data_IF_260334734727
#
_entry.id   IF_260334734727
#
_cell.length_a   1.000
_cell.length_b   1.000
_cell.length_c   1.000
_cell.angle_alpha   90.00
_cell.angle_beta   90.00
_cell.angle_gamma   90.00
#
_symmetry.space_group_name_H-M   'P 1'
#
loop_
_entity.id
_entity.type
_entity.pdbx_description
1 polymer ?
#
# COMPACT_ATOMS: atom_id res chain seq x y z
N UNK A 1 1.53 -14.57 -19.85
CA UNK A 1 2.59 -13.32 -19.92
C UNK A 1 3.23 -13.33 -18.60
N UNK A 2 4.47 -13.35 -18.35
CA UNK A 2 5.16 -13.36 -17.34
C UNK A 2 4.69 -11.53 -16.84
N UNK A 3 4.67 -11.35 -15.74
CA UNK A 3 4.11 -9.92 -15.32
C UNK A 3 5.94 -9.47 -15.63
N UNK A 4 6.08 -8.68 -15.90
CA UNK A 4 7.39 -7.80 -15.92
C UNK A 4 7.70 -6.69 -14.82
N UNK A 5 8.69 -6.60 -13.75
CA UNK A 5 8.76 -5.67 -13.03
C UNK A 5 7.65 -4.58 -12.34
N UNK A 6 7.77 -3.77 -14.09
CA UNK A 6 7.12 -2.76 -13.74
C UNK A 6 5.23 -2.78 -13.74
N UNK A 7 4.62 -4.12 -14.07
CA UNK A 7 3.30 -4.75 -14.00
C UNK A 7 3.14 -5.34 -12.38
N UNK A 8 4.38 -5.74 -11.62
CA UNK A 8 4.34 -6.17 -10.66
C UNK A 8 4.16 -4.80 -9.35
N UNK A 9 4.94 -4.50 -9.88
CA UNK A 9 4.91 -2.89 -9.18
C UNK A 9 3.50 -2.14 -9.47
N UNK A 10 3.37 -2.01 -10.34
CA UNK A 10 1.98 -0.90 -11.01
C UNK A 10 0.98 -1.64 -9.89
N UNK A 11 0.63 -3.01 -10.12
CA UNK A 11 -0.28 -3.82 -9.53
C UNK A 11 0.11 -3.48 -7.65
N UNK A 12 1.17 -3.57 -7.21
CA UNK A 12 1.45 -3.24 -5.77
C UNK A 12 1.24 -2.04 -5.63
N UNK A 13 1.05 -1.05 -6.03
CA UNK A 13 1.03 0.36 -6.13
C UNK A 13 -0.48 0.67 -6.03
N UNK A 14 -1.17 0.44 -7.01
CA UNK A 14 -2.52 0.54 -7.18
C UNK A 14 -3.92 -0.62 -5.81
N UNK A 15 -2.89 -1.81 -4.96
CA UNK A 15 -3.29 -2.10 -3.89
C UNK A 15 -2.64 -1.43 -2.27
N UNK A 16 -1.69 -0.19 -2.76
CA UNK A 16 -1.04 0.38 -1.32
C UNK A 16 -1.88 1.46 -0.69
N UNK A 17 -2.02 1.43 0.23
CA UNK A 17 -2.52 2.33 0.98
C UNK A 17 -2.28 3.97 0.57
N UNK A 18 -0.65 3.85 0.28
CA UNK A 18 -0.14 5.25 -0.72
C UNK A 18 -1.40 5.52 -2.07
N UNK A 19 -1.18 4.51 -2.75
CA UNK A 19 -1.96 4.30 -4.36
C UNK A 19 -3.22 5.06 -3.95
N UNK A 20 -3.84 4.09 -2.54
CA UNK A 20 -5.49 4.35 -2.24
C UNK A 20 -5.52 6.24 -1.86
N UNK A 21 -4.97 6.32 -1.28
CA UNK A 21 -5.08 8.05 -0.60
C UNK A 21 -4.70 9.17 -1.98
N UNK A 22 -3.41 8.70 -2.96
CA UNK A 22 -3.62 9.78 -3.91
C UNK A 22 -4.38 9.77 -4.87
N UNK A 23 -5.18 8.34 -5.41
CA UNK A 23 -5.67 8.20 -5.93
C UNK A 23 -7.19 8.64 -5.50
N UNK A 24 -7.94 8.74 -3.78
CA UNK A 24 -9.11 9.53 -3.27
C UNK A 24 -8.66 10.78 -3.55
N UNK A 25 -7.34 11.48 -3.56
CA UNK A 25 -7.17 12.96 -3.21
C UNK A 25 -7.37 13.44 -4.90
N UNK A 26 -6.75 12.83 -5.88
CA UNK A 26 -6.98 13.24 -7.39
C UNK A 26 -8.45 12.94 -7.54
N UNK A 27 -9.11 12.11 -7.66
CA UNK A 27 -10.23 12.14 -7.88
C UNK A 27 -11.14 12.69 -7.48
N UNK A 28 -10.95 13.56 -6.24
CA UNK A 28 -11.74 15.00 -5.74
C UNK A 28 -11.10 16.38 -6.30
N UNK A 29 -10.34 16.25 -6.94
CA UNK A 29 -9.66 17.40 -7.50
C UNK A 29 -10.23 17.73 -8.44
N UNK A 30 -9.96 18.99 -9.06
CA UNK A 30 -10.40 19.58 -10.50
C UNK A 30 -9.61 19.57 -11.43
N UNK A 31 -8.37 19.48 -10.82
CA UNK A 31 -7.13 19.45 -12.04
C UNK A 31 -6.78 17.94 -12.17
N UNK A 32 -7.88 17.02 -12.35
CA UNK A 32 -7.47 15.35 -12.12
C UNK A 32 -6.22 14.92 -13.45
N UNK A 33 -6.70 15.65 -14.51
CA UNK A 33 -5.83 15.42 -15.73
C UNK A 33 -3.93 15.73 -15.39
N UNK A 34 -3.57 16.90 -14.80
CA UNK A 34 -2.58 17.12 -14.68
C UNK A 34 -2.14 16.81 -13.41
N UNK A 35 -2.81 16.15 -12.19
CA UNK A 35 -2.29 15.82 -11.55
C UNK A 35 -2.18 14.31 -11.39
N UNK A 36 -2.68 13.62 -12.29
CA UNK A 36 -2.39 12.46 -13.10
C UNK A 36 -0.94 12.21 -13.82
N UNK A 37 -0.53 13.26 -14.00
CA UNK A 37 0.53 13.67 -15.73
C UNK A 37 1.84 13.80 -14.32
N UNK A 38 1.50 14.76 -13.31
CA UNK A 38 2.92 14.82 -12.50
C UNK A 38 3.02 13.59 -11.89
N UNK A 39 1.79 12.74 -11.26
CA UNK A 39 2.09 11.47 -10.64
C UNK A 39 2.48 10.47 -11.46
N UNK A 40 2.13 10.61 -12.66
CA UNK A 40 3.52 9.70 -13.48
C UNK A 40 4.58 9.68 -14.06
N UNK A 41 5.16 11.00 -14.01
CA UNK A 41 6.33 11.77 -14.11
C UNK A 41 7.35 11.20 -11.87
N UNK A 42 6.66 12.03 -11.38
CA UNK A 42 7.03 11.44 -9.86
C UNK A 42 7.62 9.80 -9.72
N UNK A 43 6.51 9.21 -9.64
CA UNK A 43 6.42 7.78 -9.43
C UNK A 43 7.55 7.11 -10.93
N UNK A 44 7.39 7.56 -11.90
CA UNK A 44 8.02 6.86 -13.24
C UNK A 44 6.63 5.66 -13.47
N UNK A 45 5.13 6.16 -13.90
CA UNK A 45 4.62 4.83 -14.11
C UNK A 45 3.95 5.25 -14.89
N UNK A 46 2.86 4.34 -16.27
CA UNK A 46 2.39 4.59 -16.92
C UNK A 46 0.96 5.61 -17.21
N UNK A 47 0.66 7.10 -17.40
CA UNK A 47 0.20 7.52 -17.55
C UNK A 47 -1.25 7.02 -17.79
N UNK A 48 -1.55 6.20 -18.60
CA UNK A 48 -2.52 5.64 -19.15
C UNK A 48 -3.36 4.25 -18.32
N UNK A 49 -2.50 4.08 -17.67
CA UNK A 49 -2.88 3.10 -16.41
C UNK A 49 -2.98 3.73 -14.91
N UNK A 50 -2.41 4.71 -14.74
CA UNK A 50 -2.75 5.88 -13.38
C UNK A 50 -4.14 6.16 -13.88
N UNK A 51 -4.47 6.74 -15.26
CA UNK A 51 -5.78 7.26 -15.38
C UNK A 51 -6.76 5.94 -15.85
N UNK A 52 -6.49 5.29 -15.60
CA UNK A 52 -7.47 4.08 -15.98
C UNK A 52 -7.67 3.37 -14.42
N UNK A 53 -6.88 3.50 -13.67
CA UNK A 53 -6.60 3.22 -11.97
C UNK A 53 -7.59 4.30 -11.31
N UNK A 54 -7.23 5.50 -11.66
CA UNK A 54 -7.96 6.38 -11.04
C UNK A 54 -9.39 6.85 -11.54
N UNK A 55 -9.43 7.12 -12.59
CA UNK A 55 -10.57 7.66 -12.93
C UNK A 55 -11.59 6.35 -13.23
N UNK A 56 -11.39 4.94 -13.78
CA UNK A 56 -12.16 4.40 -14.06
C UNK A 56 -12.35 2.86 -12.98
N UNK A 57 -13.28 2.91 -12.31
CA UNK A 57 -13.31 1.59 -11.94
C UNK A 57 -12.94 0.30 -12.12
N UNK A 58 -13.96 0.53 -13.39
CA UNK A 58 -13.18 -0.80 -13.98
C UNK A 58 -12.26 -1.58 -14.59
N UNK A 59 -10.90 -0.58 -14.71
CA UNK A 59 -9.57 -1.11 -15.03
C UNK A 59 -9.05 -2.14 -13.59
N UNK A 60 -9.52 -1.34 -12.50
CA UNK A 60 -9.35 -1.95 -11.10
C UNK A 60 -9.00 -3.63 -10.93
N UNK A 61 -9.70 -4.00 -11.74
CA UNK A 61 -10.05 -5.84 -12.23
C UNK A 61 -8.47 -6.46 -12.46
N UNK A 62 -8.45 -5.66 -13.51
CA UNK A 62 -6.89 -5.54 -14.59
C UNK A 62 -5.50 -5.48 -13.98
N UNK A 63 -5.73 -5.17 -13.11
CA UNK A 63 -4.43 -5.01 -11.86
C UNK A 63 -4.24 -5.72 -10.87
N UNK A 64 -5.55 -6.80 -10.76
CA UNK A 64 -5.40 -7.67 -9.24
C UNK A 64 -4.48 -8.87 -9.49
N UNK A 65 -3.98 -9.09 -10.45
CA UNK A 65 -3.01 -10.43 -10.54
C UNK A 65 -1.91 -10.30 -10.51
N UNK A 66 -1.48 -10.40 -9.40
CA UNK A 66 0.12 -10.41 -9.33
C UNK A 66 0.64 -11.85 -9.35
N UNK A 67 1.27 -12.51 -10.10
CA UNK A 67 2.03 -13.79 -10.02
C UNK A 67 3.52 -13.46 -10.09
N UNK A 68 3.62 -14.03 -8.94
CA UNK A 68 4.68 -14.00 -8.93
C UNK A 68 5.86 -15.59 -8.95
N UNK A 69 6.98 -15.41 -9.77
CA UNK A 69 7.29 -16.62 -10.25
C UNK A 69 8.03 -17.66 -8.68
N UNK A 70 8.68 -16.88 -8.06
CA UNK A 70 8.77 -17.50 -7.20
C UNK A 70 7.85 -17.11 -5.42
N UNK A 71 7.75 -19.30 -5.13
CA UNK A 71 7.08 -19.27 -4.18
C UNK A 71 7.39 -18.30 -2.50
N UNK A 72 8.79 -18.03 -2.40
CA UNK A 72 8.84 -17.01 -1.06
C UNK A 72 8.33 -15.79 -1.73
N UNK A 73 9.13 -14.81 -2.92
CA UNK A 73 8.55 -14.02 -3.03
C UNK A 73 6.68 -13.50 -3.22
N UNK A 74 5.80 -14.50 -3.39
CA UNK A 74 4.70 -14.74 -3.72
C UNK A 74 4.29 -14.67 -2.11
N UNK A 75 4.39 -15.46 -0.92
CA UNK A 75 4.28 -14.82 0.20
C UNK A 75 4.89 -13.58 0.57
N UNK A 76 5.92 -12.84 0.43
CA UNK A 76 5.80 -11.55 0.55
C UNK A 76 5.05 -10.49 0.32
N UNK A 77 4.65 -11.14 -1.30
CA UNK A 77 4.02 -10.05 -1.71
C UNK A 77 2.72 -10.26 -1.09
N UNK A 78 2.44 -11.07 -0.52
CA UNK A 78 0.70 -11.64 0.46
C UNK A 78 0.86 -10.92 1.39
N UNK A 79 1.64 -10.49 1.93
CA UNK A 79 1.96 -10.26 3.41
C UNK A 79 1.83 -9.26 3.50
N UNK A 80 2.80 -8.17 2.29
CA UNK A 80 2.79 -6.69 1.73
C UNK A 80 1.22 -6.26 1.52
N UNK A 81 0.89 -7.20 0.68
CA UNK A 81 -0.58 -6.74 0.38
C UNK A 81 -1.75 -7.10 1.61
N UNK A 82 -1.73 -7.75 2.47
CA UNK A 82 -2.19 -7.98 3.54
C UNK A 82 -2.46 -6.41 4.41
N UNK A 83 -0.85 -6.39 4.94
CA UNK A 83 -0.79 -5.15 5.22
C UNK A 83 -1.26 -3.99 5.15
N UNK A 84 -0.89 -3.87 3.98
CA UNK A 84 -1.52 -2.61 3.17
C UNK A 84 -3.33 -2.36 3.00
N UNK A 85 -3.91 -3.06 3.25
CA UNK A 85 -5.43 -3.33 3.42
C UNK A 85 -5.59 -3.12 4.59
N UNK A 86 -5.26 -3.56 5.80
CA UNK A 86 -5.19 -3.19 6.78
C UNK A 86 -5.07 -2.03 7.29
N UNK A 87 -3.90 -1.34 7.02
CA UNK A 87 -3.20 0.24 6.40
C UNK A 87 -5.17 0.99 5.99
N UNK A 88 -5.46 0.69 5.34
CA UNK A 88 -6.48 1.24 4.19
C UNK A 88 -7.97 1.29 5.66
N UNK A 89 -7.92 0.04 5.93
CA UNK A 89 -9.28 0.01 7.02
C UNK A 89 -8.90 0.53 8.14
N UNK A 90 -7.62 0.82 9.00
CA UNK A 90 -7.37 1.34 9.75
C UNK A 90 -7.42 2.94 9.87
N UNK A 91 -7.22 3.44 8.85
CA UNK A 91 -7.14 4.88 8.18
C UNK A 91 -8.57 5.26 7.88
N UNK A 92 -9.21 4.26 7.03
CA UNK A 92 -11.05 4.67 7.19
C UNK A 92 -11.82 4.84 8.79
N UNK A 93 -11.09 3.92 9.26
CA UNK A 93 -11.56 3.66 11.01
C UNK A 93 -11.23 4.99 11.79
N UNK A 94 -10.21 5.69 11.57
CA UNK A 94 -9.86 6.54 12.06
C UNK A 94 -10.19 8.00 11.38
N UNK A 95 -10.36 7.75 10.17
CA UNK A 95 -10.93 9.43 9.49
C UNK A 95 -12.41 9.81 9.71
N UNK A 96 -13.09 8.76 10.63
CA UNK A 96 -14.55 9.06 11.18
C UNK A 96 -14.22 10.16 12.40
N UNK A 97 -12.65 10.64 12.71
CA UNK A 97 -12.39 11.39 13.96
C UNK A 97 -11.41 12.89 13.71
N UNK A 98 -10.87 13.16 12.91
CA UNK A 98 -9.94 13.99 12.50
C UNK A 98 -9.02 14.25 10.83
N UNK A 99 -9.37 15.59 10.84
CA UNK A 99 -8.54 16.35 9.43
C UNK A 99 -6.94 15.24 9.29
N UNK A 100 -7.12 15.56 7.84
CA UNK A 100 -5.87 14.99 6.49
C UNK A 100 -4.44 15.26 7.20
N UNK A 101 -4.17 16.10 8.36
CA UNK A 101 -2.70 16.93 9.11
C UNK A 101 -2.35 15.84 9.78
N UNK A 102 -3.06 15.42 10.81
CA UNK A 102 -3.05 14.84 12.08
C UNK A 102 -2.18 13.05 11.66
N UNK A 103 -2.91 12.33 10.65
CA UNK A 103 -2.70 10.77 9.83
C UNK A 103 -1.12 11.28 10.18
N UNK A 104 -0.48 12.05 9.57
CA UNK A 104 1.04 12.10 9.28
C UNK A 104 2.02 12.04 9.80
N UNK A 105 1.66 12.45 11.90
CA UNK A 105 2.75 12.39 12.50
C UNK A 105 2.28 10.70 13.21
N UNK A 106 1.81 9.81 12.82
CA UNK A 106 1.58 8.77 13.36
C UNK A 106 1.81 7.31 12.53
N UNK A 107 2.74 7.45 11.58
CA UNK A 107 2.84 6.76 10.69
C UNK A 107 3.35 5.23 10.80
N UNK A 108 4.22 5.39 11.92
CA UNK A 108 4.32 3.90 12.69
C UNK A 108 2.87 3.63 13.53
N UNK A 109 1.99 4.27 14.05
CA UNK A 109 0.85 4.30 14.77
C UNK A 109 -0.18 3.56 13.95
N UNK A 110 -0.22 3.58 12.52
CA UNK A 110 -1.11 2.91 11.83
C UNK A 110 -0.58 1.26 11.57
N UNK A 111 1.13 1.85 10.81
CA UNK A 111 1.62 0.32 10.44
C UNK A 111 1.74 -0.13 10.98
N UNK A 112 2.32 -0.11 12.64
CA UNK A 112 2.47 -1.47 13.78
C UNK A 112 1.00 -2.27 13.95
N UNK A 113 -0.02 -1.34 14.31
CA UNK A 113 -1.09 -2.37 14.31
C UNK A 113 -1.79 -3.63 13.11
N UNK A 114 -1.09 -2.59 11.92
CA UNK A 114 -1.68 -3.34 10.66
C UNK A 114 -1.06 -4.84 10.57
N UNK A 115 0.38 -4.34 11.00
CA UNK A 115 1.64 -5.61 10.96
C UNK A 115 0.98 -6.65 11.67
N UNK A 116 0.35 -6.13 12.85
CA UNK A 116 0.30 -6.56 14.69
C UNK A 116 -0.76 -7.42 14.19
N UNK A 117 -2.08 -7.35 13.33
CA UNK A 117 -3.22 -7.61 12.99
C UNK A 117 -3.10 -8.92 11.46
N UNK A 118 -2.08 -8.87 10.76
CA UNK A 118 -1.90 -9.31 10.04
C UNK A 118 -0.88 -10.55 9.98
N UNK A 119 0.01 -10.45 11.48
CA UNK A 119 0.82 -10.91 12.14
C UNK A 119 -0.29 -12.53 12.67
N UNK A 120 -1.06 -11.73 13.93
CA UNK A 120 -1.87 -12.40 14.55
C UNK A 120 -2.79 -13.55 13.84
N UNK A 121 -3.86 -12.94 13.03
CA UNK A 121 -4.02 -13.72 12.09
C UNK A 121 -3.34 -14.97 11.31
N UNK A 122 -1.97 -14.80 11.29
CA UNK A 122 -1.51 -16.21 10.84
C UNK A 122 -1.37 -16.71 11.92
N UNK A 123 -1.05 -16.95 12.59
CA UNK A 123 -1.09 -17.70 13.78
C UNK A 123 -2.45 -18.34 14.50
N UNK A 124 -3.24 -18.20 13.60
CA UNK A 124 -4.99 -18.15 14.21
C UNK A 124 -5.41 -20.05 14.54
N UNK A 125 -4.53 -20.43 13.82
CA UNK A 125 -4.28 -21.96 14.46
C UNK A 125 -4.05 -22.38 16.06
N UNK A 126 -3.02 -21.49 16.74
CA UNK A 126 -2.60 -21.48 18.00
C UNK A 126 -3.49 -21.28 19.04
N UNK A 127 -3.71 -22.16 19.87
CA UNK A 127 -5.18 -22.33 20.95
C UNK A 127 -4.54 -22.12 22.01
N UNK A 128 -3.06 -21.87 22.28
CA UNK A 128 -2.51 -21.87 23.70
C UNK A 128 -2.03 -20.33 23.77
N UNK A 129 -3.13 -19.73 24.41
CA UNK A 129 -2.78 -18.17 24.49
C UNK A 129 -1.14 -17.77 24.81
N UNK A 130 -0.47 -18.40 26.19
CA UNK A 130 0.78 -18.64 26.12
C UNK A 130 1.95 -18.58 24.89
N UNK A 131 1.57 -20.11 23.75
CA UNK A 131 2.50 -20.34 22.70
C UNK A 131 2.30 -19.26 21.78
N UNK A 132 0.97 -18.34 21.66
CA UNK A 132 0.88 -17.50 21.02
C UNK A 132 1.64 -15.71 21.18
N UNK A 133 1.28 -15.79 22.48
CA UNK A 133 2.55 -14.60 23.23
C UNK A 133 4.25 -14.99 22.51
N UNK A 134 4.43 -16.03 22.54
CA UNK A 134 5.98 -16.76 22.89
C UNK A 134 6.27 -16.16 20.99
N UNK A 135 5.33 -16.58 20.02
CA UNK A 135 5.39 -16.32 18.60
C UNK A 135 5.46 -15.03 18.15
N UNK A 136 3.85 -14.20 18.84
CA UNK A 136 3.89 -13.16 17.99
C UNK A 136 4.86 -12.35 17.87
N UNK A 137 5.84 -11.96 18.42
CA UNK A 137 6.99 -10.85 18.76
C UNK A 137 8.05 -11.16 17.03
N UNK A 138 7.95 -12.49 17.11
CA UNK A 138 9.21 -12.86 16.66
C UNK A 138 8.30 -12.75 14.50
N UNK A 139 6.87 -13.29 14.41
CA UNK A 139 6.19 -12.97 13.26
C UNK A 139 5.89 -11.47 13.01
N UNK A 140 5.79 -10.78 13.75
CA UNK A 140 6.12 -8.88 13.30
C UNK A 140 7.12 -9.07 12.87
N UNK A 141 8.38 -8.76 13.59
CA UNK A 141 9.54 -8.33 13.04
C UNK A 141 9.73 -9.28 11.60
N UNK A 142 9.17 -10.31 11.50
CA UNK A 142 9.45 -11.23 9.88
C UNK A 142 8.73 -10.49 9.35
N UNK A 143 7.10 -10.09 9.33
CA UNK A 143 6.18 -9.39 8.71
C UNK A 143 6.72 -7.89 7.97
N UNK A 144 7.38 -7.14 9.53
CA UNK A 144 7.79 -5.52 9.04
C UNK A 144 8.78 -5.63 8.26
N UNK A 145 9.82 -6.70 7.91
CA UNK A 145 10.97 -6.52 7.24
C UNK A 145 10.46 -7.30 5.56
N UNK A 146 9.26 -8.16 5.75
CA UNK A 146 8.77 -8.49 4.46
C UNK A 146 8.19 -7.42 3.83
N UNK A 147 7.21 -6.53 4.32
CA UNK A 147 6.91 -5.33 4.36
C UNK A 147 7.69 -4.50 3.88
N UNK A 148 8.88 -3.96 4.37
CA UNK A 148 9.82 -3.16 3.32
C UNK A 148 10.70 -3.18 2.90
N UNK A 149 11.08 -4.89 2.67
CA UNK A 149 11.75 -6.15 1.32
C UNK A 149 10.71 -5.50 0.21
N UNK A 150 9.20 -5.65 0.02
CA UNK A 150 8.58 -5.58 -0.97
C UNK A 150 8.99 -4.08 -1.56
N UNK A 151 8.45 -3.02 -0.53
CA UNK A 151 8.14 -1.64 -0.61
C UNK A 151 8.99 -1.05 -1.22
N UNK A 152 10.53 -1.67 -0.76
CA UNK A 152 11.95 -1.53 -1.34
C UNK A 152 12.34 -1.66 -2.80
N UNK A 153 12.25 -3.32 -2.76
CA UNK A 153 12.43 -3.95 -3.89
C UNK A 153 11.52 -3.31 -4.91
N UNK A 154 10.30 -2.81 -5.03
CA UNK A 154 9.69 -2.33 -6.10
C UNK A 154 9.49 -0.82 -6.30
N UNK A 155 10.44 0.08 -5.62
CA UNK A 155 9.89 1.28 -5.17
C UNK A 155 8.58 1.97 -5.09
N UNK A 156 8.20 1.11 -4.28
CA UNK A 156 6.77 1.73 -3.53
C UNK A 156 6.36 2.88 -2.82
N UNK A 157 5.98 3.61 -2.66
CA UNK A 157 6.15 4.89 -1.64
C UNK A 157 4.91 4.46 -0.57
N UNK A 158 5.88 4.34 0.81
CA UNK A 158 5.21 3.86 1.91
C UNK A 158 4.51 5.12 2.41
N UNK A 159 4.14 4.88 4.02
CA UNK A 159 3.21 5.70 4.71
C UNK A 159 3.61 7.45 4.85
N UNK A 160 5.09 7.33 4.96
CA UNK A 160 6.26 8.28 5.22
C UNK A 160 6.42 9.28 3.84
N UNK A 161 6.56 8.44 2.63
CA UNK A 161 6.81 9.18 1.91
C UNK A 161 6.03 9.83 0.84
N UNK A 162 4.24 9.38 0.81
CA UNK A 162 3.12 9.43 0.26
C UNK A 162 2.50 10.87 0.72
N UNK A 163 2.89 11.73 1.49
CA UNK A 163 2.63 13.01 1.50
C UNK A 163 3.39 14.33 0.96
N UNK A 164 4.68 13.57 0.70
CA UNK A 164 5.19 13.88 -0.50
C UNK A 164 5.75 14.02 -1.59
N UNK A 165 5.11 12.71 -2.13
CA UNK A 165 4.69 12.46 -3.28
C UNK A 165 3.13 13.64 -3.76
N UNK A 166 2.40 13.42 -2.75
CA UNK A 166 0.93 14.08 -2.50
C UNK A 166 1.75 15.84 -3.12
N UNK A 167 2.57 16.49 -2.25
CA UNK A 167 2.95 17.90 -2.03
C UNK A 167 3.72 18.08 -3.53
N UNK A 168 4.70 17.05 -4.25
CA UNK A 168 5.28 17.29 -5.61
C UNK A 168 4.03 17.47 -6.81
N UNK A 169 3.51 16.50 -6.76
CA UNK A 169 2.46 16.70 -7.76
C UNK A 169 1.55 17.78 -8.06
N UNK A 170 1.25 18.57 -6.60
CA UNK A 170 0.18 19.44 -6.59
C UNK A 170 1.08 21.03 -6.95
N UNK A 171 2.49 21.22 -6.59
CA UNK A 171 3.44 22.20 -6.78
C UNK A 171 4.10 22.14 -7.79
N UNK A 172 4.12 21.11 -8.68
CA UNK A 172 4.14 21.51 -10.21
C UNK A 172 3.19 21.81 -11.10
N UNK A 173 2.05 22.35 -10.86
CA UNK A 173 1.43 23.13 -11.45
C UNK A 173 1.89 24.66 -11.80
#
# INVERSE_FOLDING_TARGET
MKNNFSTIRFSLFTKSYAGFRIATFIKNSQEKKILIKNLSHALLLDEKQLKCFILHKTCVKKFNKIRALDPEMAKKINVYTRIEKELIALSQEKSNKSDFAEEYEYGEALLNPAIERVAGDSLDNIRSDHKFEEKIPGQINKYRNWYYDIAYKYGLPTLRIAPFILREIISNN
#
